data_IF_601966902696
#
_entry.id   IF_601966902696
#
_cell.length_a   1.000
_cell.length_b   1.000
_cell.length_c   1.000
_cell.angle_alpha   90.00
_cell.angle_beta   90.00
_cell.angle_gamma   90.00
#
_symmetry.space_group_name_H-M   'P 1'
#
loop_
_entity.id
_entity.type
_entity.pdbx_description
1 polymer ?
#
# COMPACT_ATOMS: atom_id res chain seq x y z
N UNK A 1 21.42 28.99 15.36
CA UNK A 1 20.69 27.99 14.57
C UNK A 1 20.49 27.85 13.23
N UNK A 2 20.58 27.68 12.07
CA UNK A 2 19.78 28.21 11.03
C UNK A 2 18.62 27.94 10.80
N UNK A 3 17.65 28.54 10.85
CA UNK A 3 16.14 28.15 10.45
C UNK A 3 15.71 27.98 9.10
N UNK A 4 15.65 26.77 8.84
CA UNK A 4 15.41 26.36 7.35
C UNK A 4 14.48 26.41 6.92
N UNK A 5 12.92 25.27 7.61
CA UNK A 5 11.94 25.21 7.83
C UNK A 5 10.99 25.52 9.08
N UNK A 6 9.84 25.79 8.61
CA UNK A 6 9.03 26.12 9.70
C UNK A 6 7.08 25.69 9.19
N UNK A 7 7.03 25.35 10.02
CA UNK A 7 5.43 25.38 10.29
C UNK A 7 4.68 26.53 10.10
N UNK A 8 3.67 26.14 9.48
CA UNK A 8 2.40 27.51 9.26
C UNK A 8 0.85 26.97 9.12
N UNK A 9 0.56 27.63 9.40
CA UNK A 9 -1.51 27.34 9.66
C UNK A 9 -1.71 28.30 8.71
N UNK A 10 -2.34 27.86 7.61
CA UNK A 10 -3.56 28.54 6.88
C UNK A 10 -5.11 28.06 7.10
N UNK A 11 -5.40 28.98 6.59
CA UNK A 11 -6.83 29.14 6.61
C UNK A 11 -7.24 28.82 5.23
N UNK A 12 -8.27 27.95 4.79
CA UNK A 12 -8.39 27.95 3.24
C UNK A 12 -9.70 27.21 3.27
N UNK A 13 -10.39 27.75 2.91
CA UNK A 13 -12.03 27.54 2.68
C UNK A 13 -12.53 27.58 4.37
N UNK A 14 -12.25 28.19 5.38
CA UNK A 14 -12.81 27.80 6.55
C UNK A 14 -12.30 26.54 7.03
N UNK A 15 -11.39 25.61 6.35
CA UNK A 15 -10.28 24.87 7.27
C UNK A 15 -8.73 25.11 7.57
N UNK A 16 -8.75 24.89 8.54
CA UNK A 16 -7.38 25.10 9.01
C UNK A 16 -6.32 24.16 8.94
N UNK A 17 -5.36 24.81 7.81
CA UNK A 17 -4.46 23.49 7.17
C UNK A 17 -2.97 23.88 7.43
N UNK A 18 -2.13 22.93 8.25
CA UNK A 18 -1.43 22.66 8.67
C UNK A 18 -0.07 22.80 7.45
N UNK A 19 1.41 23.21 7.09
CA UNK A 19 2.04 23.18 6.48
C UNK A 19 3.21 23.56 6.37
N UNK A 20 4.59 22.72 6.01
CA UNK A 20 5.64 22.56 6.21
C UNK A 20 6.47 23.72 4.75
N UNK A 21 7.08 25.16 5.08
CA UNK A 21 7.57 25.57 3.98
C UNK A 21 8.90 26.05 4.79
N UNK A 22 9.77 26.66 3.80
CA UNK A 22 10.78 26.77 3.83
C UNK A 22 11.13 28.14 4.91
N UNK A 23 11.72 28.22 5.83
CA UNK A 23 11.61 29.70 6.43
C UNK A 23 11.80 30.98 5.63
N UNK A 24 12.55 31.10 4.37
CA UNK A 24 12.80 32.10 3.53
C UNK A 24 11.10 32.63 3.00
N UNK A 25 10.55 31.32 3.05
CA UNK A 25 9.21 31.81 2.08
C UNK A 25 7.83 32.04 3.08
N UNK A 26 8.70 32.57 4.19
CA UNK A 26 7.51 32.87 5.44
C UNK A 26 8.16 34.41 5.78
N UNK A 27 7.29 35.18 5.95
CA UNK A 27 7.91 36.46 6.72
C UNK A 27 7.10 36.95 7.96
N UNK A 28 8.02 36.82 8.78
CA UNK A 28 6.47 37.29 10.57
C UNK A 28 6.84 38.57 10.53
N UNK A 29 5.27 39.11 10.65
CA UNK A 29 5.14 40.37 10.59
C UNK A 29 5.26 40.79 12.11
N UNK A 30 5.82 41.63 12.45
CA UNK A 30 6.64 41.58 13.84
C UNK A 30 5.69 42.44 14.16
N UNK A 31 4.86 43.46 13.34
CA UNK A 31 3.85 44.24 13.94
C UNK A 31 2.83 43.90 14.27
N UNK A 32 2.26 42.32 14.62
CA UNK A 32 1.19 41.78 15.31
C UNK A 32 0.19 42.38 15.10
N UNK A 33 -0.44 43.40 13.87
CA UNK A 33 -1.23 43.70 13.04
C UNK A 33 -1.58 43.53 11.74
N UNK A 34 -0.96 43.19 10.64
CA UNK A 34 -1.11 41.68 9.97
C UNK A 34 -0.59 40.40 10.38
N UNK A 35 -1.01 39.73 9.84
CA UNK A 35 -0.76 37.70 10.40
C UNK A 35 0.38 37.87 9.73
N UNK A 36 0.95 36.76 9.79
CA UNK A 36 2.46 36.11 9.43
C UNK A 36 1.90 36.08 7.74
N UNK A 37 3.10 36.29 6.84
CA UNK A 37 2.95 35.93 5.62
C UNK A 37 3.82 34.82 4.96
N UNK A 38 3.47 33.15 4.36
CA UNK A 38 3.19 32.72 3.60
C UNK A 38 3.76 32.58 2.09
N UNK A 39 4.46 31.92 1.91
CA UNK A 39 4.51 32.31 -0.20
C UNK A 39 3.92 30.52 -0.44
N UNK A 40 2.91 30.65 -1.13
CA UNK A 40 2.20 29.41 -1.82
C UNK A 40 2.31 29.12 -3.29
N UNK A 41 3.08 27.99 -3.50
CA UNK A 41 2.72 27.45 -5.14
C UNK A 41 1.33 27.90 -5.72
N UNK A 42 1.18 28.14 -6.87
CA UNK A 42 0.07 28.69 -7.58
C UNK A 42 -0.35 27.67 -9.04
N UNK A 43 0.80 27.48 -9.20
CA UNK A 43 1.26 26.01 -10.34
C UNK A 43 1.97 25.21 -10.32
N UNK A 44 1.77 23.91 -10.82
CA UNK A 44 2.57 23.40 -11.33
C UNK A 44 4.13 23.61 -11.68
N UNK A 45 4.94 24.69 -11.54
CA UNK A 45 6.03 25.12 -11.82
C UNK A 45 6.41 25.76 -10.42
N UNK A 46 5.61 26.34 -9.41
CA UNK A 46 5.82 26.37 -8.18
C UNK A 46 5.71 25.27 -7.13
N UNK A 47 4.92 24.50 -7.68
CA UNK A 47 5.23 22.93 -7.02
C UNK A 47 6.52 22.48 -6.81
N UNK A 48 7.30 22.45 -8.36
CA UNK A 48 8.34 22.01 -8.30
C UNK A 48 9.52 22.70 -7.72
N UNK A 49 9.56 23.99 -7.70
CA UNK A 49 9.99 24.72 -7.30
C UNK A 49 9.97 24.52 -5.39
N UNK A 50 8.66 24.29 -4.97
CA UNK A 50 8.84 23.76 -3.56
C UNK A 50 9.56 22.61 -3.21
N UNK A 51 9.40 21.88 -4.11
CA UNK A 51 10.35 20.46 -4.36
C UNK A 51 11.39 19.89 -4.09
N UNK A 52 12.30 21.30 -4.68
CA UNK A 52 13.53 21.92 -4.83
C UNK A 52 13.83 22.41 -4.20
N UNK A 53 13.26 23.80 -3.11
CA UNK A 53 13.23 23.81 -1.58
C UNK A 53 13.50 23.05 -0.81
N UNK A 54 12.61 22.03 -0.63
CA UNK A 54 13.12 20.91 0.24
C UNK A 54 14.10 20.21 0.66
N UNK A 55 14.90 20.41 -0.79
CA UNK A 55 16.26 19.91 -0.78
C UNK A 55 16.99 20.30 -0.16
N UNK A 56 16.64 22.06 -1.10
CA UNK A 56 17.89 23.38 -0.62
C UNK A 56 16.45 24.64 0.04
N UNK A 57 17.45 24.76 1.07
CA UNK A 57 16.15 25.82 1.54
C UNK A 57 16.18 27.11 1.51
N UNK A 58 17.58 27.21 0.71
CA UNK A 58 18.54 28.58 0.56
C UNK A 58 17.75 29.12 -0.65
N UNK A 59 16.81 28.41 -1.36
CA UNK A 59 15.51 28.96 -2.52
C UNK A 59 15.04 29.75 -2.39
N UNK A 60 15.50 31.33 -3.18
CA UNK A 60 14.22 32.49 -2.64
C UNK A 60 13.10 32.51 -3.10
N UNK A 61 11.79 32.90 -2.49
CA UNK A 61 10.86 32.58 -2.78
C UNK A 61 10.36 33.59 -4.36
N UNK A 62 9.69 33.03 -5.59
CA UNK A 62 9.61 33.82 -6.70
C UNK A 62 8.26 34.13 -6.61
N UNK A 63 7.98 35.37 -6.72
CA UNK A 63 6.87 36.48 -6.85
C UNK A 63 5.48 35.76 -7.71
N UNK A 64 6.05 35.37 -8.70
CA UNK A 64 5.69 35.32 -10.11
C UNK A 64 4.89 33.53 -9.98
N UNK A 65 5.80 32.88 -9.29
CA UNK A 65 5.27 31.18 -9.25
C UNK A 65 4.64 30.97 -7.85
N UNK A 66 4.55 31.97 -6.79
CA UNK A 66 4.27 31.46 -5.58
C UNK A 66 3.46 33.28 -5.42
N UNK A 67 2.30 32.58 -4.58
CA UNK A 67 1.09 33.63 -4.37
C UNK A 67 1.32 33.88 -2.62
N UNK A 68 1.33 35.16 -1.97
CA UNK A 68 1.24 35.54 -0.72
C UNK A 68 0.00 35.04 0.14
N UNK A 69 -0.06 34.23 0.88
CA UNK A 69 -1.18 33.74 1.77
C UNK A 69 -0.86 34.07 3.61
N UNK A 70 -1.74 35.04 3.92
CA UNK A 70 -2.16 34.86 4.98
C UNK A 70 -1.98 33.97 5.74
N UNK A 71 -1.07 33.59 6.71
CA UNK A 71 -0.87 32.37 7.59
C UNK A 71 -0.56 32.56 9.02
N UNK A 72 -0.03 32.20 10.26
CA UNK A 72 0.13 32.01 11.51
C UNK A 72 0.75 30.78 11.52
N UNK A 73 2.59 31.17 11.73
CA UNK A 73 3.46 30.73 11.87
C UNK A 73 3.53 30.06 13.42
N UNK A 74 3.26 28.79 13.61
CA UNK A 74 3.52 27.75 14.47
C UNK A 74 4.42 27.45 15.45
N UNK A 75 5.80 27.13 13.80
CA UNK A 75 7.01 26.48 14.87
C UNK A 75 7.82 27.30 14.10
N UNK A 76 9.26 27.28 14.12
CA UNK A 76 10.23 27.51 13.55
C UNK A 76 11.67 26.68 13.86
N UNK A 77 12.30 27.00 13.20
CA UNK A 77 13.67 26.39 13.49
C UNK A 77 14.27 25.18 13.79
N UNK A 78 14.02 24.06 12.57
CA UNK A 78 13.63 23.15 12.09
C UNK A 78 15.04 23.50 10.81
N UNK A 79 15.65 22.20 11.39
CA UNK A 79 17.42 22.44 10.04
C UNK A 79 17.27 21.82 8.89
N UNK A 80 16.29 20.54 8.82
CA UNK A 80 15.51 19.79 8.07
C UNK A 80 14.45 19.17 7.71
N UNK A 81 13.89 19.24 6.55
CA UNK A 81 12.43 19.11 6.27
C UNK A 81 11.31 18.26 7.07
N UNK A 82 12.31 16.67 6.76
CA UNK A 82 11.75 15.37 7.31
C UNK A 82 11.72 15.81 8.85
N UNK A 83 12.51 16.47 9.80
CA UNK A 83 12.28 16.95 10.97
C UNK A 83 10.76 17.69 11.33
N UNK A 84 10.93 19.39 10.41
CA UNK A 84 9.53 19.61 10.37
C UNK A 84 8.14 18.36 9.90
N UNK A 85 8.45 18.04 9.28
CA UNK A 85 7.18 16.98 9.04
C UNK A 85 6.78 16.45 9.66
N UNK A 86 7.60 15.87 10.70
CA UNK A 86 7.28 14.93 12.00
C UNK A 86 6.78 16.06 13.10
N UNK A 87 6.92 17.15 13.11
CA UNK A 87 6.48 18.02 14.19
C UNK A 87 5.23 18.35 13.53
N UNK A 88 5.22 18.86 12.23
CA UNK A 88 3.47 19.04 11.54
C UNK A 88 2.46 17.91 11.83
N UNK A 89 2.92 16.35 11.68
CA UNK A 89 2.66 15.36 11.67
C UNK A 89 2.38 14.86 13.56
N UNK A 90 2.91 15.38 13.97
CA UNK A 90 3.04 15.32 16.02
C UNK A 90 1.43 16.45 16.31
N UNK A 91 1.64 17.75 15.54
CA UNK A 91 0.13 18.73 15.38
C UNK A 91 -0.69 18.46 14.97
N UNK A 92 -0.84 17.51 14.10
CA UNK A 92 -1.97 17.21 13.43
C UNK A 92 -2.60 15.93 14.44
N UNK A 93 -1.95 15.33 15.32
CA UNK A 93 -2.43 13.92 15.68
C UNK A 93 -2.95 14.65 17.85
N UNK A 94 -2.59 16.39 17.84
CA UNK A 94 -3.15 16.48 18.43
C UNK A 94 -3.77 18.00 18.16
N UNK A 95 -5.24 17.78 18.41
CA UNK A 95 -6.23 18.36 17.83
C UNK A 95 -6.48 19.54 19.07
N UNK A 96 -5.55 20.83 18.65
CA UNK A 96 -5.63 22.03 19.84
C UNK A 96 -7.19 22.46 20.83
N UNK A 97 -8.23 21.77 20.56
CA UNK A 97 -9.71 21.61 20.44
C UNK A 97 -9.69 20.55 22.46
N UNK A 98 -8.71 20.78 23.03
CA UNK A 98 -8.96 21.09 24.74
C UNK A 98 -8.25 21.90 25.46
N UNK A 99 -9.66 22.90 25.02
CA UNK A 99 -10.06 23.98 26.45
C UNK A 99 -10.28 23.65 27.52
N UNK A 100 -9.52 22.27 28.24
CA UNK A 100 -9.84 22.09 29.34
C UNK A 100 -9.16 22.50 30.20
N UNK A 101 -9.90 23.57 30.85
CA UNK A 101 -9.32 24.34 31.85
C UNK A 101 -8.34 23.51 33.48
N UNK A 102 -6.71 24.09 32.66
CA UNK A 102 -6.20 23.96 34.00
C UNK A 102 -5.91 23.01 34.86
N UNK A 103 -5.83 21.77 34.85
CA UNK A 103 -5.68 21.00 35.95
C UNK A 103 -3.49 20.49 35.82
N UNK A 104 -2.86 21.28 36.10
CA UNK A 104 -1.65 21.30 36.06
C UNK A 104 -1.21 19.61 36.40
N UNK A 105 -0.49 18.81 35.56
CA UNK A 105 -0.32 17.56 35.64
C UNK A 105 0.85 17.41 36.87
N UNK A 106 0.13 17.26 37.88
CA UNK A 106 0.71 16.33 39.17
C UNK A 106 1.74 14.83 38.19
N UNK A 107 2.98 15.02 38.81
CA UNK A 107 4.20 14.00 38.20
C UNK A 107 3.88 13.15 39.15
N UNK A 108 2.96 12.09 38.95
CA UNK A 108 3.29 10.95 38.83
C UNK A 108 4.61 9.55 38.07
N UNK A 109 5.95 9.91 38.55
CA UNK A 109 6.76 8.96 38.40
C UNK A 109 7.03 8.53 39.52
N UNK A 110 6.66 7.23 39.83
CA UNK A 110 8.13 6.57 40.36
C UNK A 110 6.40 4.80 41.36
N UNK A 111 6.30 4.16 40.48
CA UNK A 111 6.69 2.99 40.81
C UNK A 111 5.81 1.78 40.25
N UNK A 112 6.51 1.50 38.70
CA UNK A 112 6.51 0.48 38.13
C UNK A 112 7.12 -0.58 38.41
N UNK A 113 7.93 -0.41 39.09
CA UNK A 113 9.00 -1.88 40.22
C UNK A 113 8.27 -2.36 41.14
N UNK A 114 7.59 -1.29 41.74
CA UNK A 114 6.77 -1.97 43.25
C UNK A 114 5.18 -2.71 42.56
N UNK A 115 4.80 -2.25 41.42
CA UNK A 115 3.72 -3.38 40.85
C UNK A 115 3.82 -4.70 40.35
N UNK A 116 5.30 -4.62 39.68
CA UNK A 116 5.82 -5.79 39.27
C UNK A 116 5.91 -6.44 40.49
N UNK A 117 7.14 -6.13 41.58
CA UNK A 117 7.30 -7.29 42.88
C UNK A 117 5.77 -7.60 43.39
N UNK A 118 4.14 -6.97 43.23
CA UNK A 118 3.24 -7.27 43.66
C UNK A 118 2.54 -8.31 43.16
N UNK A 119 2.71 -8.15 41.72
CA UNK A 119 2.41 -9.50 40.58
C UNK A 119 3.23 -11.47 40.95
N UNK A 120 4.85 -10.42 41.02
CA UNK A 120 5.35 -11.91 41.69
C UNK A 120 5.03 -12.36 42.81
N UNK A 121 4.73 -12.20 43.75
CA UNK A 121 4.37 -12.55 45.29
C UNK A 121 3.24 -13.03 45.51
N UNK A 122 2.32 -12.63 44.15
CA UNK A 122 0.67 -13.57 44.18
C UNK A 122 1.44 -15.15 43.13
N UNK A 123 2.56 -15.34 42.86
CA UNK A 123 2.43 -16.35 42.24
C UNK A 123 2.32 -18.02 43.13
N UNK A 124 3.08 -17.45 44.17
CA UNK A 124 3.39 -18.49 45.24
C UNK A 124 2.75 -19.38 45.97
N UNK A 125 1.29 -18.76 46.01
CA UNK A 125 0.64 -19.45 46.68
C UNK A 125 -0.79 -20.24 46.23
N UNK A 126 -0.43 -21.72 45.61
CA UNK A 126 -1.01 -22.57 45.33
C UNK A 126 -0.65 -24.01 45.37
N UNK A 127 -0.79 -24.35 47.19
CA UNK A 127 -0.49 -25.82 47.22
C UNK A 127 -1.81 -26.91 47.50
N UNK A 128 -1.69 -27.43 46.08
CA UNK A 128 -2.05 -28.87 46.66
C UNK A 128 -3.24 -29.50 47.34
N UNK A 129 -4.54 -29.87 46.89
CA UNK A 129 -5.07 -30.48 47.17
C UNK A 129 -5.80 -31.40 46.53
N UNK A 130 -5.16 -33.13 46.49
CA UNK A 130 -5.56 -34.47 46.09
C UNK A 130 -6.68 -34.34 45.89
N UNK A 131 -7.14 -36.03 44.89
CA UNK A 131 -8.17 -36.40 44.16
C UNK A 131 -9.18 -36.91 44.84
N UNK A 132 -10.57 -36.97 44.53
CA UNK A 132 -11.17 -38.41 44.66
C UNK A 132 -11.87 -38.38 43.81
N UNK A 133 -12.36 -39.84 42.99
CA UNK A 133 -13.52 -40.49 42.76
C UNK A 133 -14.17 -40.55 40.86
N UNK A 134 -13.73 -42.05 40.64
CA UNK A 134 -14.43 -42.50 39.53
C UNK A 134 -14.53 -42.34 38.03
N UNK A 135 -14.23 -43.03 37.41
CA UNK A 135 -13.92 -44.05 36.11
C UNK A 135 -15.68 -44.08 35.49
N UNK A 136 -16.14 -43.62 34.53
CA UNK A 136 -16.88 -44.20 33.58
C UNK A 136 -15.89 -44.62 32.05
N UNK A 137 -15.98 -45.62 32.05
CA UNK A 137 -15.24 -46.31 30.53
C UNK A 137 -16.31 -46.47 29.42
N UNK A 138 -16.27 -45.74 28.49
CA UNK A 138 -16.57 -46.18 27.19
C UNK A 138 -15.55 -46.58 26.28
N UNK A 139 -15.97 -47.46 25.41
CA UNK A 139 -15.23 -48.43 24.23
C UNK A 139 -15.29 -48.10 23.13
N UNK A 140 -14.67 -48.32 22.41
CA UNK A 140 -14.66 -48.41 20.80
C UNK A 140 -13.44 -48.27 20.22
N UNK A 141 -12.59 -49.66 19.98
CA UNK A 141 -12.02 -50.12 18.91
C UNK A 141 -12.34 -49.63 17.91
N UNK A 142 -11.96 -49.29 16.93
CA UNK A 142 -11.69 -49.71 15.07
C UNK A 142 -9.77 -49.65 15.01
N UNK A 143 -9.49 -50.46 14.66
CA UNK A 143 -7.72 -50.94 13.96
C UNK A 143 -7.87 -50.22 12.73
N UNK A 144 -6.82 -49.89 12.17
CA UNK A 144 -6.77 -49.95 10.59
C UNK A 144 -5.51 -49.50 10.77
N UNK A 145 -4.50 -50.56 9.96
CA UNK A 145 -3.13 -50.94 9.63
C UNK A 145 -3.16 -49.59 8.46
N UNK A 146 -1.97 -49.09 8.38
CA UNK A 146 -0.67 -48.22 7.44
C UNK A 146 0.21 -48.96 7.52
N UNK A 147 0.63 -49.96 6.22
CA UNK A 147 1.73 -50.24 6.03
C UNK A 147 2.73 -49.32 5.86
N UNK A 148 3.90 -49.54 6.32
CA UNK A 148 5.46 -48.44 5.92
C UNK A 148 5.64 -49.53 4.80
N UNK A 149 5.57 -49.01 3.65
CA UNK A 149 6.76 -49.88 2.37
C UNK A 149 6.74 -49.13 1.43
N UNK A 150 8.19 -48.13 1.28
CA UNK A 150 8.71 -48.42 -0.18
C UNK A 150 8.41 -47.67 -1.55
N UNK A 151 8.99 -46.47 -1.64
CA UNK A 151 9.30 -45.95 -2.55
C UNK A 151 10.09 -44.60 -2.59
N UNK A 152 11.11 -44.78 -1.87
CA UNK A 152 12.26 -43.64 -1.94
C UNK A 152 13.64 -43.90 -2.17
N UNK A 153 14.02 -44.64 -3.51
CA UNK A 153 15.63 -44.71 -3.75
C UNK A 153 15.63 -44.76 -5.38
N UNK A 154 15.53 -43.70 -5.76
CA UNK A 154 16.04 -43.56 -7.31
C UNK A 154 16.49 -42.05 -7.62
N UNK A 155 16.25 -41.00 -6.89
CA UNK A 155 16.62 -39.57 -7.35
C UNK A 155 17.80 -38.99 -7.05
N UNK A 156 18.31 -39.52 -5.52
CA UNK A 156 19.24 -38.88 -4.80
C UNK A 156 20.56 -39.38 -5.57
N UNK A 157 20.39 -40.51 -6.12
CA UNK A 157 22.05 -41.04 -6.59
C UNK A 157 22.88 -40.10 -7.83
N UNK A 158 21.83 -39.33 -8.37
CA UNK A 158 22.48 -38.61 -9.87
C UNK A 158 22.98 -36.98 -9.15
N UNK A 159 22.52 -36.86 -7.69
CA UNK A 159 23.09 -35.31 -7.37
C UNK A 159 24.50 -35.50 -6.95
N UNK A 160 24.65 -36.52 -6.04
CA UNK A 160 25.93 -36.64 -5.77
C UNK A 160 27.33 -37.31 -6.84
N UNK A 161 27.04 -37.40 -8.22
CA UNK A 161 28.42 -37.84 -9.09
C UNK A 161 28.29 -35.92 -9.63
N UNK A 162 27.93 -34.76 -9.65
CA UNK A 162 27.93 -33.74 -9.51
C UNK A 162 29.12 -32.58 -8.83
N UNK A 163 28.93 -33.46 -7.87
CA UNK A 163 29.72 -32.16 -6.56
C UNK A 163 31.19 -32.86 -6.35
N UNK A 164 31.60 -34.31 -6.96
CA UNK A 164 32.55 -35.24 -6.56
C UNK A 164 33.92 -34.60 -7.84
N UNK A 165 33.95 -33.27 -8.51
CA UNK A 165 34.71 -33.31 -9.28
C UNK A 165 35.30 -31.93 -9.32
N UNK A 166 36.22 -31.50 -7.60
CA UNK A 166 36.99 -30.21 -7.85
C UNK A 166 37.80 -30.50 -6.72
N UNK A 167 38.75 -32.10 -6.84
CA UNK A 167 40.08 -32.04 -5.92
C UNK A 167 41.14 -32.26 -6.67
N UNK A 168 41.86 -31.01 -6.77
CA UNK A 168 42.86 -31.28 -7.57
C UNK A 168 43.78 -30.38 -7.40
N UNK A 169 44.02 -29.53 -6.75
CA UNK A 169 45.56 -28.53 -6.43
C UNK A 169 46.10 -28.36 -4.83
N UNK A 170 46.90 -29.24 -4.81
CA UNK A 170 47.86 -29.57 -3.25
C UNK A 170 48.57 -30.17 -3.74
N UNK A 171 49.80 -30.43 -4.44
CA UNK A 171 50.92 -30.52 -4.74
C UNK A 171 51.64 -29.29 -5.34
N UNK A 172 53.03 -28.36 -5.39
CA UNK A 172 54.02 -28.68 -4.44
C UNK A 172 54.45 -27.22 -4.21
N UNK A 173 55.33 -27.35 -2.82
CA UNK A 173 56.34 -26.27 -2.40
C UNK A 173 56.67 -26.51 -1.22
N UNK A 174 57.54 -27.81 -0.80
CA UNK A 174 57.87 -27.97 0.17
C UNK A 174 59.45 -27.92 -0.40
N UNK A 175 60.21 -26.75 -0.19
CA UNK A 175 61.39 -26.75 -0.12
C UNK A 175 62.42 -25.69 0.21
N UNK A 176 63.13 -25.73 1.06
CA UNK A 176 64.20 -24.81 1.61
C UNK A 176 63.38 -23.54 2.24
N UNK A 177 63.58 -23.33 3.90
CA UNK A 177 63.38 -22.52 4.79
C UNK A 177 64.07 -22.88 5.54
N UNK A 178 65.75 -23.10 5.58
CA UNK A 178 66.48 -22.85 6.37
C UNK A 178 67.47 -21.83 6.52
N UNK A 179 67.45 -20.83 7.21
CA UNK A 179 68.03 -19.53 7.86
C UNK A 179 67.27 -18.32 7.13
N UNK A 180 66.60 -17.50 8.36
CA UNK A 180 66.56 -16.55 8.82
C UNK A 180 65.70 -16.50 10.10
N UNK A 181 66.23 -16.67 10.93
CA UNK A 181 66.09 -15.44 12.47
C UNK A 181 66.70 -14.60 12.27
N UNK A 182 65.64 -13.62 12.04
CA UNK A 182 65.89 -12.15 12.41
C UNK A 182 64.64 -11.19 11.57
N UNK A 183 64.38 -10.40 12.96
CA UNK A 183 63.84 -9.45 12.63
C UNK A 183 62.00 -9.52 12.49
N UNK A 184 61.34 -9.67 13.47
CA UNK A 184 60.04 -9.90 13.50
C UNK A 184 59.07 -8.11 13.03
N UNK A 185 58.84 -8.08 11.89
CA UNK A 185 58.28 -7.02 11.41
C UNK A 185 57.56 -7.59 10.49
N UNK A 186 56.01 -8.16 10.81
CA UNK A 186 55.33 -8.00 9.67
C UNK A 186 54.73 -7.06 8.91
N UNK A 187 55.20 -6.92 7.78
CA UNK A 187 54.57 -5.44 7.25
C UNK A 187 53.15 -5.26 6.74
N UNK A 188 52.47 -4.11 6.96
CA UNK A 188 50.98 -3.92 7.20
C UNK A 188 50.52 -4.52 5.94
N UNK A 189 51.49 -4.56 4.26
CA UNK A 189 50.90 -4.99 3.22
C UNK A 189 50.90 -6.11 3.33
N UNK A 190 51.33 -7.34 3.57
CA UNK A 190 51.29 -8.88 3.60
C UNK A 190 49.99 -9.06 4.37
N UNK A 191 49.85 -8.10 5.71
CA UNK A 191 48.05 -8.10 6.50
C UNK A 191 46.93 -7.68 5.31
N UNK A 192 47.27 -6.77 4.90
CA UNK A 192 46.26 -6.13 3.73
C UNK A 192 45.84 -7.05 2.70
N UNK A 193 47.07 -7.97 2.16
CA UNK A 193 46.84 -8.75 0.82
C UNK A 193 45.96 -9.90 1.46
N UNK A 194 46.42 -10.54 3.06
CA UNK A 194 45.57 -11.65 3.16
C UNK A 194 44.46 -11.20 3.73
N UNK A 195 43.93 -10.00 4.31
CA UNK A 195 42.60 -9.48 4.28
C UNK A 195 42.01 -9.09 3.00
N UNK A 196 42.27 -9.07 1.73
CA UNK A 196 41.85 -8.81 0.43
C UNK A 196 41.31 -10.49 -0.03
N UNK A 197 42.11 -10.87 0.44
CA UNK A 197 41.91 -12.67 -0.47
C UNK A 197 40.49 -12.95 0.62
N UNK A 198 40.82 -13.06 1.71
CA UNK A 198 39.47 -12.96 2.64
C UNK A 198 37.91 -12.66 2.32
N UNK A 199 38.24 -11.79 1.77
CA UNK A 199 36.75 -10.56 1.72
C UNK A 199 36.57 -11.74 0.53
N UNK A 200 37.31 -11.49 -0.64
CA UNK A 200 37.25 -12.13 -1.89
C UNK A 200 36.44 -13.60 -1.95
N UNK A 201 36.45 -14.38 -0.89
CA UNK A 201 36.54 -15.58 -0.63
C UNK A 201 34.74 -15.28 0.13
N UNK A 202 35.07 -14.63 1.13
CA UNK A 202 33.50 -14.02 1.68
C UNK A 202 32.80 -13.92 0.70
N UNK A 203 32.77 -13.16 -0.43
CA UNK A 203 31.92 -12.73 -1.33
C UNK A 203 31.65 -13.95 -2.04
N UNK A 204 32.42 -14.70 -2.94
CA UNK A 204 32.50 -15.92 -3.62
C UNK A 204 31.26 -16.68 -2.48
N UNK A 205 31.23 -17.13 -1.75
CA UNK A 205 30.57 -17.67 -0.02
C UNK A 205 28.88 -17.26 -0.73
N UNK A 206 28.98 -15.78 -0.41
CA UNK A 206 27.74 -15.06 -0.79
C UNK A 206 27.16 -15.27 -2.22
N UNK A 207 27.69 -15.09 -3.11
CA UNK A 207 27.25 -15.23 -4.58
C UNK A 207 26.62 -16.62 -4.33
N UNK A 208 27.31 -17.94 -4.08
CA UNK A 208 26.97 -19.57 -3.80
C UNK A 208 25.68 -19.31 -3.07
N UNK A 209 25.62 -18.73 -2.39
CA UNK A 209 24.37 -18.75 -0.97
C UNK A 209 23.54 -18.17 -1.76
N UNK A 210 23.21 -17.18 -2.42
CA UNK A 210 22.58 -16.70 -3.20
C UNK A 210 21.82 -17.17 -4.24
N UNK A 211 22.78 -18.03 -5.04
CA UNK A 211 22.47 -19.27 -5.96
C UNK A 211 21.33 -20.08 -5.25
N UNK A 212 21.75 -20.84 -4.10
CA UNK A 212 21.14 -22.17 -3.74
C UNK A 212 19.52 -21.70 -2.98
N UNK A 213 19.85 -20.19 -2.46
CA UNK A 213 18.63 -20.06 -1.90
C UNK A 213 17.14 -19.52 -3.09
N UNK A 214 18.10 -19.46 -4.21
CA UNK A 214 17.30 -19.23 -5.43
C UNK A 214 16.51 -20.64 -5.76
N UNK A 215 17.18 -21.53 -6.01
CA UNK A 215 17.42 -23.24 -6.37
C UNK A 215 16.02 -23.54 -5.54
N UNK A 216 16.17 -23.31 -4.08
CA UNK A 216 15.23 -23.43 -2.78
C UNK A 216 13.40 -23.66 -3.30
N UNK A 217 13.57 -21.65 -3.63
CA UNK A 217 12.69 -21.30 -3.60
C UNK A 217 11.87 -22.38 -5.06
N UNK A 218 12.54 -22.36 -6.17
CA UNK A 218 12.21 -23.18 -7.05
C UNK A 218 11.16 -24.33 -7.16
N UNK A 219 12.00 -25.59 -5.96
CA UNK A 219 11.98 -26.70 -5.52
C UNK A 219 10.41 -26.37 -4.80
N UNK A 220 10.45 -25.25 -4.15
CA UNK A 220 8.93 -25.21 -2.94
C UNK A 220 8.32 -24.87 -4.09
N UNK A 221 8.28 -24.14 -5.20
CA UNK A 221 6.77 -23.84 -6.39
C UNK A 221 6.51 -25.29 -6.75
N UNK A 222 7.69 -25.87 -6.85
CA UNK A 222 7.41 -27.29 -7.89
C UNK A 222 6.64 -28.44 -6.41
N UNK A 223 7.12 -27.95 -5.43
CA UNK A 223 6.88 -29.09 -4.29
C UNK A 223 4.54 -28.62 -3.93
N UNK A 224 4.53 -27.64 -4.16
CA UNK A 224 3.50 -26.55 -3.96
C UNK A 224 2.11 -27.06 -5.58
N UNK A 225 2.96 -26.87 -6.73
CA UNK A 225 2.09 -27.78 -7.33
C UNK A 225 1.85 -29.27 -7.56
N UNK A 226 3.07 -29.77 -7.24
CA UNK A 226 2.49 -31.21 -7.12
C UNK A 226 1.63 -31.52 -6.18
N UNK A 227 1.86 -30.73 -4.60
CA UNK A 227 0.85 -31.03 -3.71
C UNK A 227 -0.90 -30.40 -3.95
N UNK A 228 -1.07 -29.38 -4.92
CA UNK A 228 -1.99 -29.14 -5.47
C UNK A 228 -2.22 -29.82 -6.59
N UNK A 229 -1.43 -30.47 -7.22
CA UNK A 229 -1.97 -31.39 -8.29
C UNK A 229 -2.39 -32.90 -7.44
N UNK A 230 -1.86 -33.19 -6.68
CA UNK A 230 -2.29 -34.49 -5.74
C UNK A 230 -3.63 -34.98 -4.77
N UNK A 231 -3.94 -33.76 -4.18
CA UNK A 231 -4.91 -33.22 -3.41
C UNK A 231 -6.87 -33.51 -4.60
N UNK A 232 -6.09 -33.75 -5.67
CA UNK A 232 -7.70 -33.95 -6.38
C UNK A 232 -7.94 -35.24 -7.12
N UNK A 233 -8.31 -36.18 -6.57
CA UNK A 233 -9.35 -37.35 -6.79
C UNK A 233 -10.50 -37.09 -7.70
N UNK A 234 -9.97 -38.57 -8.91
CA UNK A 234 -10.16 -38.33 -9.97
C UNK A 234 -11.84 -38.33 -10.80
N UNK A 235 -12.52 -38.08 -10.08
CA UNK A 235 -13.83 -38.38 -10.08
C UNK A 235 -14.66 -36.94 -10.93
N UNK A 236 -14.39 -35.24 -10.34
CA UNK A 236 -14.49 -34.71 -10.72
C UNK A 236 -14.25 -33.49 -11.67
N UNK A 237 -13.51 -34.27 -12.23
CA UNK A 237 -12.63 -33.51 -13.67
C UNK A 237 -13.19 -33.39 -14.72
N UNK A 238 -14.42 -33.43 -14.86
CA UNK A 238 -15.43 -33.36 -15.96
C UNK A 238 -16.42 -32.12 -15.76
N UNK A 239 -16.49 -31.43 -14.46
CA UNK A 239 -17.46 -30.37 -13.99
C UNK A 239 -16.35 -28.94 -13.69
N UNK A 240 -14.84 -28.78 -13.63
CA UNK A 240 -14.05 -28.28 -13.02
C UNK A 240 -13.77 -27.34 -14.28
N UNK A 241 -13.82 -27.37 -15.78
CA UNK A 241 -13.57 -25.90 -16.48
C UNK A 241 -15.05 -24.92 -16.71
N UNK A 242 -15.99 -25.15 -16.36
CA UNK A 242 -17.10 -24.28 -16.29
C UNK A 242 -16.88 -23.15 -14.96
N UNK A 243 -16.16 -22.14 -15.49
CA UNK A 243 -16.03 -20.61 -14.64
C UNK A 243 -17.45 -21.18 -14.61
N UNK A 244 -18.13 -20.86 -13.12
CA UNK A 244 -19.46 -20.82 -13.36
C UNK A 244 -19.86 -19.07 -12.94
N UNK A 245 -20.47 -18.90 -14.27
CA UNK A 245 -20.47 -17.53 -14.64
C UNK A 245 -21.69 -16.67 -13.09
N UNK A 246 -21.30 -15.56 -13.51
CA UNK A 246 -22.05 -15.15 -12.29
C UNK A 246 -23.46 -15.40 -12.26
N UNK A 247 -24.04 -15.69 -10.90
CA UNK A 247 -25.45 -16.26 -11.25
C UNK A 247 -26.21 -14.88 -12.13
N UNK A 248 -25.67 -13.85 -12.17
CA UNK A 248 -26.17 -12.83 -12.76
C UNK A 248 -25.62 -11.74 -13.88
N UNK A 249 -26.29 -11.08 -14.98
CA UNK A 249 -25.92 -10.48 -15.96
C UNK A 249 -25.50 -8.74 -15.91
N UNK A 250 -24.31 -8.69 -15.71
CA UNK A 250 -23.91 -7.07 -15.72
C UNK A 250 -25.11 -5.95 -15.98
N UNK A 251 -25.62 -4.96 -15.10
CA UNK A 251 -26.75 -4.20 -15.47
C UNK A 251 -26.04 -3.57 -16.59
N UNK A 252 -27.51 -3.34 -17.42
CA UNK A 252 -27.09 -2.15 -18.56
C UNK A 252 -28.15 -1.41 -18.93
N UNK A 253 -29.26 -1.34 -18.19
CA UNK A 253 -30.21 -0.29 -17.89
C UNK A 253 -30.71 0.34 -17.03
N UNK A 254 -31.45 1.16 -16.80
CA UNK A 254 -32.24 1.75 -15.79
C UNK A 254 -33.10 1.10 -15.18
N UNK A 255 -33.70 0.12 -15.91
CA UNK A 255 -34.67 -0.94 -15.58
C UNK A 255 -33.98 -2.15 -14.71
N UNK A 256 -32.98 -2.48 -15.36
CA UNK A 256 -32.30 -3.58 -14.69
C UNK A 256 -31.65 -3.23 -13.72
N UNK A 257 -31.36 -1.89 -13.22
CA UNK A 257 -30.92 -1.20 -11.84
C UNK A 257 -32.22 -1.52 -10.83
N UNK A 258 -32.92 -0.97 -11.63
CA UNK A 258 -34.32 -1.05 -10.23
C UNK A 258 -34.83 -2.42 -9.84
N UNK A 259 -34.83 -3.33 -10.96
CA UNK A 259 -34.72 -5.02 -10.71
C UNK A 259 -33.98 -5.24 -9.37
N UNK A 260 -32.56 -4.89 -9.57
CA UNK A 260 -31.64 -5.46 -8.73
C UNK A 260 -31.96 -4.65 -7.38
N UNK A 261 -32.48 -3.65 -7.25
CA UNK A 261 -32.78 -2.44 -6.26
C UNK A 261 -34.24 -3.30 -5.28
N UNK A 262 -34.89 -4.34 -6.26
CA UNK A 262 -36.20 -4.77 -5.36
C UNK A 262 -35.93 -6.81 -5.02
N UNK A 263 -34.43 -7.00 -5.62
CA UNK A 263 -33.71 -8.11 -5.69
C UNK A 263 -33.03 -8.13 -4.66
N UNK A 264 -32.05 -6.95 -3.76
CA UNK A 264 -31.72 -6.98 -2.95
C UNK A 264 -32.51 -6.45 -1.68
N UNK A 265 -34.08 -6.74 -2.21
CA UNK A 265 -34.61 -6.57 -0.53
C UNK A 265 -34.54 -8.13 0.16
N UNK A 266 -34.14 -9.42 -0.45
CA UNK A 266 -34.16 -10.45 -0.69
C UNK A 266 -32.86 -11.12 0.41
N UNK A 267 -32.88 -11.26 1.41
CA UNK A 267 -31.46 -11.28 2.08
C UNK A 267 -31.23 -12.62 1.86
N UNK A 268 -31.59 -13.50 1.14
CA UNK A 268 -31.36 -14.79 0.75
C UNK A 268 -30.43 -14.71 -0.83
N UNK A 269 -30.92 -13.66 -1.15
CA UNK A 269 -30.49 -13.21 -3.09
C UNK A 269 -28.66 -12.64 -2.34
N UNK A 270 -28.59 -11.51 -1.38
CA UNK A 270 -27.66 -10.71 -1.30
C UNK A 270 -26.60 -11.47 -0.52
N UNK A 271 -27.05 -12.74 0.51
CA UNK A 271 -25.70 -14.09 0.49
C UNK A 271 -25.76 -14.80 -0.50
N UNK A 272 -26.08 -15.04 -1.04
CA UNK A 272 -25.71 -16.05 -2.44
C UNK A 272 -25.08 -15.22 -3.51
N UNK A 273 -25.06 -14.04 -3.57
CA UNK A 273 -24.26 -13.36 -4.14
C UNK A 273 -23.06 -12.61 -3.64
N UNK A 274 -22.87 -11.94 -2.26
CA UNK A 274 -21.91 -12.20 -1.60
C UNK A 274 -20.78 -13.39 -1.81
N UNK A 275 -21.56 -14.46 -1.54
CA UNK A 275 -20.72 -16.15 -1.80
C UNK A 275 -19.93 -16.29 -3.23
N UNK A 276 -21.21 -16.00 -4.37
CA UNK A 276 -20.68 -15.89 -5.51
C UNK A 276 -19.35 -15.35 -5.73
N UNK A 277 -19.47 -14.05 -5.21
CA UNK A 277 -18.47 -12.88 -6.00
C UNK A 277 -17.59 -12.89 -5.37
N UNK A 278 -17.83 -12.97 -3.81
CA UNK A 278 -16.68 -13.22 -2.96
C UNK A 278 -15.45 -14.30 -3.08
N UNK A 279 -16.20 -15.61 -3.61
CA UNK A 279 -15.32 -16.74 -3.85
C UNK A 279 -14.58 -16.48 -5.06
N UNK A 280 -14.83 -15.66 -5.96
CA UNK A 280 -14.19 -15.22 -7.31
C UNK A 280 -12.84 -14.32 -6.69
N UNK A 281 -12.92 -13.66 -5.70
CA UNK A 281 -11.59 -12.70 -5.24
C UNK A 281 -10.82 -13.50 -3.93
N UNK A 282 -11.44 -14.48 -3.61
CA UNK A 282 -10.59 -15.23 -2.32
C UNK A 282 -11.33 -14.63 -1.10
N UNK A 283 -11.68 -15.36 -0.42
CA UNK A 283 -11.51 -14.83 1.34
C UNK A 283 -10.75 -14.44 2.35
N UNK A 284 -10.50 -13.06 2.34
CA UNK A 284 -9.17 -12.46 3.04
C UNK A 284 -7.48 -12.50 2.53
N UNK A 285 -7.72 -12.50 0.59
CA UNK A 285 -6.80 -12.54 0.01
C UNK A 285 -6.71 -11.13 -0.76
N UNK A 286 -7.11 -10.16 -0.13
CA UNK A 286 -6.68 -8.89 -0.59
C UNK A 286 -6.64 -7.85 0.30
N UNK A 287 -6.41 -8.27 1.46
CA UNK A 287 -6.14 -7.23 2.66
C UNK A 287 -5.29 -5.70 2.46
N UNK A 288 -6.08 -5.19 2.63
CA UNK A 288 -5.38 -3.87 2.38
C UNK A 288 -5.18 -3.00 1.05
N UNK A 289 -5.65 -4.09 -0.28
CA UNK A 289 -6.19 -3.85 -1.37
C UNK A 289 -7.62 -3.23 -1.54
N UNK A 290 -8.53 -2.86 -0.99
CA UNK A 290 -9.44 -2.54 -1.20
C UNK A 290 -10.24 -2.04 -2.46
N UNK A 291 -9.20 -1.04 -2.81
CA UNK A 291 -9.44 -0.58 -3.93
C UNK A 291 -9.52 -1.46 -5.38
N UNK A 292 -8.52 -2.29 -5.38
CA UNK A 292 -8.77 -3.74 -6.65
C UNK A 292 -9.64 -4.01 -6.48
N UNK A 293 -10.01 -4.59 -4.98
CA UNK A 293 -11.22 -5.36 -5.08
C UNK A 293 -12.35 -4.58 -5.27
N UNK A 294 -12.61 -3.40 -4.85
CA UNK A 294 -14.10 -2.52 -5.26
C UNK A 294 -13.79 -2.35 -6.99
N UNK A 295 -12.81 -2.38 -7.94
CA UNK A 295 -12.86 -2.33 -9.29
C UNK A 295 -13.48 -3.59 -10.01
N UNK A 296 -12.95 -4.38 -9.39
CA UNK A 296 -13.28 -5.83 -9.81
C UNK A 296 -14.68 -5.69 -9.53
N UNK A 297 -15.47 -5.22 -8.70
CA UNK A 297 -17.08 -5.82 -8.24
C UNK A 297 -17.81 -4.92 -8.80
N UNK A 298 -17.39 -3.72 -8.81
CA UNK A 298 -17.98 -2.56 -10.14
C UNK A 298 -17.79 -3.39 -11.45
N UNK A 299 -16.57 -3.80 -12.16
CA UNK A 299 -16.75 -4.42 -13.19
C UNK A 299 -17.88 -5.61 -13.46
N UNK A 300 -17.90 -5.97 -12.65
CA UNK A 300 -18.58 -7.78 -12.01
C UNK A 300 -20.78 -6.88 -12.06
N UNK A 301 -20.85 -6.19 -11.81
CA UNK A 301 -22.27 -5.77 -10.88
C UNK A 301 -22.54 -4.87 -12.25
N UNK A 302 -21.56 -3.96 -12.85
CA UNK A 302 -22.37 -2.74 -13.76
C UNK A 302 -21.44 -3.12 -15.09
N UNK A 303 -22.13 -2.55 -16.31
CA UNK A 303 -21.81 -2.38 -17.55
C UNK A 303 -20.96 -1.03 -17.71
N UNK A 304 -19.54 -0.83 -17.97
CA UNK A 304 -18.82 0.30 -18.39
C UNK A 304 -19.77 1.29 -18.79
N UNK A 305 -21.08 1.09 -20.34
CA UNK A 305 -21.15 1.91 -20.90
C UNK A 305 -22.99 2.31 -20.08
N UNK A 306 -23.69 1.61 -19.19
CA UNK A 306 -24.43 2.04 -18.13
C UNK A 306 -23.62 2.67 -17.20
N UNK A 307 -22.58 2.67 -16.47
CA UNK A 307 -21.78 3.81 -15.56
C UNK A 307 -21.75 5.33 -16.48
N UNK A 308 -21.45 5.33 -17.38
CA UNK A 308 -21.39 6.21 -18.52
C UNK A 308 -22.77 7.25 -18.16
N UNK A 309 -24.15 6.99 -18.24
CA UNK A 309 -25.59 7.37 -18.11
C UNK A 309 -25.62 7.29 -16.62
N UNK A 310 -25.23 7.11 -15.61
CA UNK A 310 -25.34 7.49 -14.09
C UNK A 310 -24.30 8.66 -13.79
N UNK A 311 -24.26 9.43 -12.82
CA UNK A 311 -24.07 10.09 -12.24
C UNK A 311 -24.40 9.87 -10.48
N UNK A 312 -23.83 11.09 -9.38
CA UNK A 312 -23.70 10.45 -8.47
C UNK A 312 -25.50 10.78 -7.87
N UNK A 313 -26.00 12.05 -8.46
CA UNK A 313 -27.28 13.04 -7.96
C UNK A 313 -27.76 13.01 -8.64
N UNK A 314 -27.62 12.80 -10.21
CA UNK A 314 -28.44 12.24 -11.00
C UNK A 314 -28.24 14.09 -12.43
N UNK A 315 -27.77 14.69 -11.81
CA UNK A 315 -27.43 16.24 -12.46
C UNK A 315 -26.12 15.83 -13.38
N UNK A 316 -26.35 16.07 -15.06
CA UNK A 316 -25.68 16.43 -16.16
C UNK A 316 -24.81 17.68 -16.18
N UNK A 317 -23.78 18.01 -15.98
CA UNK A 317 -23.02 19.26 -16.34
C UNK A 317 -22.55 19.34 -17.97
N UNK A 318 -23.21 18.49 -18.89
CA UNK A 318 -22.69 18.74 -20.20
C UNK A 318 -24.62 19.15 -20.68
N UNK A 319 -24.07 20.29 -21.32
CA UNK A 319 -25.60 20.99 -22.10
C UNK A 319 -25.01 20.59 -23.90
N UNK A 320 -25.46 19.58 -24.02
CA UNK A 320 -25.89 19.40 -25.75
C UNK A 320 -26.74 20.21 -26.15
N UNK A 321 -26.83 21.28 -26.28
CA UNK A 321 -28.15 22.26 -26.65
C UNK A 321 -28.53 22.95 -25.47
N UNK A 322 -29.85 23.24 -25.50
CA UNK A 322 -30.84 23.95 -24.48
C UNK A 322 -31.56 22.82 -23.34
N UNK A 323 -31.18 21.39 -24.05
CA UNK A 323 -31.37 20.13 -22.61
C UNK A 323 -30.28 19.76 -22.01
N UNK A 324 -30.50 19.67 -20.35
CA UNK A 324 -29.59 18.97 -20.02
C UNK A 324 -29.74 17.16 -20.09
N UNK A 325 -29.03 16.77 -20.73
CA UNK A 325 -29.75 15.36 -20.58
C UNK A 325 -29.66 14.90 -19.34
N UNK A 326 -30.71 14.27 -18.83
CA UNK A 326 -30.77 13.73 -16.93
C UNK A 326 -30.07 12.60 -17.04
N UNK A 327 -29.10 12.48 -16.09
CA UNK A 327 -28.66 11.15 -15.68
C UNK A 327 -29.32 10.23 -14.54
N UNK A 328 -29.13 9.11 -14.45
CA UNK A 328 -29.41 8.45 -13.61
C UNK A 328 -28.75 8.78 -11.95
N UNK A 329 -29.96 8.86 -11.41
CA UNK A 329 -29.17 9.05 -9.56
C UNK A 329 -28.71 8.06 -9.00
N UNK A 330 -27.57 7.93 -8.71
CA UNK A 330 -27.11 6.21 -8.48
C UNK A 330 -27.34 6.53 -6.67
N UNK A 331 -27.33 7.39 -6.34
CA UNK A 331 -27.56 7.96 -4.32
C UNK A 331 -28.75 6.98 -4.22
N UNK A 332 -29.72 6.89 -5.01
CA UNK A 332 -31.12 6.64 -4.39
C UNK A 332 -31.27 4.99 -4.30
N UNK A 333 -30.16 4.39 -4.64
CA UNK A 333 -30.20 3.01 -4.93
C UNK A 333 -29.75 2.02 -3.42
N UNK A 334 -29.94 2.50 -2.34
CA UNK A 334 -29.30 2.34 -1.30
C UNK A 334 -29.19 0.62 -0.94
N UNK A 335 -30.15 -0.24 -1.47
CA UNK A 335 -29.70 -1.42 -1.11
C UNK A 335 -28.77 -2.08 -2.27
N UNK A 336 -28.47 -1.47 -3.39
CA UNK A 336 -27.98 -1.72 -4.30
C UNK A 336 -25.99 -1.15 -3.60
N UNK A 337 -26.17 0.18 -3.00
CA UNK A 337 -25.17 0.40 -2.32
C UNK A 337 -24.45 -0.43 -1.22
N UNK A 338 -25.80 -1.01 -0.23
CA UNK A 338 -24.83 -1.90 0.79
C UNK A 338 -24.82 -2.88 0.22
N UNK A 339 -24.84 -3.59 -0.81
CA UNK A 339 -24.38 -5.76 -1.37
C UNK A 339 -23.45 -4.98 -1.71
N UNK A 340 -23.23 -3.51 -2.34
CA UNK A 340 -21.54 -3.52 -2.80
C UNK A 340 -20.64 -3.52 -1.34
N UNK A 341 -21.42 -3.09 -0.47
CA UNK A 341 -20.46 -2.69 0.85
C UNK A 341 -20.22 -4.43 1.14
N UNK A 342 -21.55 -5.31 1.05
CA UNK A 342 -21.26 -6.70 1.66
C UNK A 342 -20.48 -7.45 1.04
N UNK A 343 -20.18 -7.40 0.08
CA UNK A 343 -19.29 -8.02 -1.21
C UNK A 343 -17.94 -7.73 -0.64
N UNK A 344 -17.70 -6.28 -0.58
CA UNK A 344 -16.19 -5.90 -0.35
C UNK A 344 -15.55 -6.26 0.66
N UNK A 345 -16.50 -5.56 2.49
CA UNK A 345 -16.50 -6.40 3.68
C UNK A 345 -15.85 -8.08 3.89
N UNK A 346 -16.60 -8.83 2.75
CA UNK A 346 -16.36 -10.43 2.69
C UNK A 346 -15.35 -10.62 1.97
N UNK A 347 -14.35 -10.02 1.63
CA UNK A 347 -12.95 -9.85 0.94
C UNK A 347 -12.24 -9.43 1.56
N UNK A 348 -12.21 -8.07 2.02
CA UNK A 348 -11.76 -7.09 2.80
C UNK A 348 -12.23 -6.81 4.31
N UNK A 349 -12.07 -6.90 5.18
CA UNK A 349 -13.22 -6.51 6.61
C UNK A 349 -12.51 -5.23 6.95
N UNK A 350 -11.30 -4.99 6.27
CA UNK A 350 -10.46 -3.35 7.03
C UNK A 350 -10.83 -2.38 6.19
N UNK A 351 -11.83 -3.04 5.02
CA UNK A 351 -11.96 -1.62 4.47
C UNK A 351 -12.86 -0.87 4.50
N UNK A 352 -13.41 0.39 5.09
CA UNK A 352 -14.15 1.44 5.31
C UNK A 352 -15.62 1.44 4.76
N UNK A 353 -16.74 1.73 4.70
CA UNK A 353 -17.88 1.85 4.14
C UNK A 353 -18.05 3.41 3.36
N UNK A 354 -16.95 3.91 4.42
CA UNK A 354 -17.19 5.41 3.78
C UNK A 354 -16.06 5.72 2.77
N UNK A 355 -14.98 4.71 2.28
CA UNK A 355 -14.34 4.81 1.63
C UNK A 355 -15.10 3.67 -0.16
N UNK A 356 -15.55 2.85 0.14
CA UNK A 356 -16.70 2.29 -1.04
C UNK A 356 -17.35 2.95 -1.26
N UNK A 357 -18.05 3.79 -0.43
CA UNK A 357 -19.01 5.09 -1.78
C UNK A 357 -18.19 6.27 -2.01
N UNK A 358 -16.86 6.15 -1.38
CA UNK A 358 -16.01 7.58 -2.59
C UNK A 358 -15.61 7.44 -3.26
N UNK A 359 -15.24 5.60 -3.23
CA UNK A 359 -14.56 4.93 -4.29
C UNK A 359 -15.53 5.05 -5.82
N UNK A 360 -17.06 4.50 -5.19
CA UNK A 360 -17.72 4.32 -6.21
C UNK A 360 -18.46 5.37 -6.94
N UNK A 361 -18.22 6.97 -6.03
CA UNK A 361 -18.41 8.50 -6.67
C UNK A 361 -17.52 8.40 -7.69
N UNK A 362 -15.89 7.84 -6.93
CA UNK A 362 -15.06 8.29 -8.39
C UNK A 362 -14.70 7.39 -9.33
N UNK A 363 -15.82 6.16 -9.45
CA UNK A 363 -16.13 4.91 -10.52
C UNK A 363 -16.97 5.88 -11.47
N UNK A 364 -17.70 6.73 -10.89
CA UNK A 364 -18.90 7.50 -11.88
C UNK A 364 -18.19 8.52 -12.46
N UNK A 365 -17.33 9.43 -11.65
CA UNK A 365 -17.25 10.63 -12.11
C UNK A 365 -15.92 10.43 -13.13
N UNK A 366 -15.05 9.22 -12.99
CA UNK A 366 -14.62 8.50 -14.04
C UNK A 366 -14.77 7.88 -15.29
N UNK A 367 -16.15 7.72 -15.04
CA UNK A 367 -16.68 6.83 -16.27
C UNK A 367 -16.79 6.73 -17.58
N UNK A 368 -16.41 7.36 -18.33
CA UNK A 368 -16.23 7.66 -19.52
C UNK A 368 -14.54 7.95 -19.83
N UNK A 369 -13.61 8.29 -18.81
CA UNK A 369 -12.62 7.87 -19.31
C UNK A 369 -12.32 6.29 -19.26
N UNK A 370 -12.76 5.59 -18.32
CA UNK A 370 -12.17 4.13 -18.10
C UNK A 370 -13.80 3.45 -19.18
N UNK A 371 -14.34 4.47 -20.11
CA UNK A 371 -14.75 3.36 -21.03
C UNK A 371 -14.27 3.50 -22.81
N UNK A 372 -13.00 4.54 -22.61
CA UNK A 372 -12.45 5.21 -23.71
C UNK A 372 -11.08 4.30 -23.52
N UNK A 373 -10.47 3.93 -22.23
CA UNK A 373 -9.53 2.80 -21.82
C UNK A 373 -9.61 1.62 -22.33
N UNK A 374 -10.51 1.24 -23.41
CA UNK A 374 -10.19 0.02 -24.03
C UNK A 374 -8.90 -0.46 -24.50
N UNK A 375 -9.10 -1.80 -23.60
CA UNK A 375 -7.77 -2.80 -23.84
C UNK A 375 -5.81 -2.00 -23.77
N UNK A 376 -5.84 -0.89 -23.25
CA UNK A 376 -4.95 -0.80 -22.98
C UNK A 376 -3.74 -0.70 -21.54
N UNK A 377 -3.89 -1.59 -21.34
CA UNK A 377 -3.61 -1.89 -19.77
C UNK A 377 -2.02 -2.28 -20.54
N UNK A 378 -1.39 -1.01 -20.74
CA UNK A 378 0.01 -1.14 -20.88
C UNK A 378 0.65 -2.11 -19.37
N UNK A 379 1.46 -3.01 -19.60
CA UNK A 379 1.70 -3.81 -18.54
C UNK A 379 2.42 -3.31 -17.65
N UNK A 380 2.25 -3.04 -16.56
CA UNK A 380 2.89 -1.81 -15.33
C UNK A 380 3.78 -2.25 -15.34
N UNK A 381 5.14 -1.77 -16.25
CA UNK A 381 6.76 -2.88 -15.98
C UNK A 381 6.61 -2.40 -14.31
N UNK A 382 6.95 -3.80 -13.97
CA UNK A 382 7.18 -3.90 -12.65
C UNK A 382 8.21 -3.45 -12.52
N UNK A 383 8.00 -2.37 -11.64
CA UNK A 383 9.74 -1.74 -11.13
C UNK A 383 10.42 -2.59 -10.56
N UNK A 384 11.50 -3.17 -11.74
CA UNK A 384 12.57 -4.25 -11.30
C UNK A 384 13.31 -3.32 -10.01
N UNK A 385 13.06 -3.43 -8.58
CA UNK A 385 13.55 -3.40 -7.43
C UNK A 385 14.91 -3.46 -7.51
N UNK A 386 15.95 -2.75 -8.04
CA UNK A 386 17.14 -2.34 -8.37
C UNK A 386 17.27 -2.25 -6.83
N UNK A 387 17.97 -3.65 -5.88
CA UNK A 387 18.56 -3.90 -4.61
C UNK A 387 19.92 -3.02 -4.46
N UNK A 388 19.47 -1.23 -4.52
CA UNK A 388 20.80 -0.75 -3.90
C UNK A 388 20.46 -0.86 -2.49
N UNK A 389 21.82 -1.20 -1.73
CA UNK A 389 22.01 -0.86 -0.51
C UNK A 389 21.99 0.01 0.27
N UNK A 390 20.99 0.43 0.26
CA UNK A 390 20.58 2.16 0.96
C UNK A 390 19.28 1.83 1.85
N UNK A 391 19.62 2.08 3.00
CA UNK A 391 18.28 1.68 4.44
C UNK A 391 17.64 2.87 4.04
N UNK A 392 16.82 3.35 3.68
CA UNK A 392 15.34 4.17 4.29
C UNK A 392 14.90 4.70 2.83
N UNK A 393 13.78 4.08 2.59
CA UNK A 393 12.57 4.56 1.49
C UNK A 393 11.41 4.12 2.15
N UNK A 394 10.61 4.73 2.39
CA UNK A 394 8.94 4.11 3.20
C UNK A 394 7.87 4.41 2.34
N UNK A 395 7.47 3.46 2.58
CA UNK A 395 5.83 3.14 1.68
C UNK A 395 5.24 4.17 1.94
N UNK A 396 4.95 4.88 0.89
CA UNK A 396 3.67 5.99 0.78
C UNK A 396 3.59 6.79 -0.93
N UNK A 397 3.18 5.50 -1.71
CA UNK A 397 3.02 6.39 -3.10
C UNK A 397 1.65 6.20 -2.78
N UNK A 398 1.11 7.27 -2.63
CA UNK A 398 -0.32 7.81 -3.01
C UNK A 398 -0.93 8.68 -4.38
N UNK A 399 -2.02 8.19 -4.75
CA UNK A 399 -1.62 8.65 -6.19
C UNK A 399 -1.47 10.14 -6.63
N UNK A 400 -0.52 9.91 -7.71
CA UNK A 400 -0.52 11.25 -8.03
C UNK A 400 -0.76 11.40 -9.40
N UNK A 401 -2.02 12.34 -9.32
CA UNK A 401 -2.44 12.83 -10.46
C UNK A 401 -1.44 12.91 -12.09
N UNK A 402 -1.36 12.15 -13.00
CA UNK A 402 -1.35 12.77 -14.38
C UNK A 402 -2.19 13.38 -14.69
N UNK A 403 -2.15 14.60 -14.52
CA UNK A 403 -2.70 15.88 -15.54
C UNK A 403 -2.38 15.59 -16.77
N UNK A 404 -2.97 14.91 -18.24
CA UNK A 404 -3.05 15.27 -19.32
C UNK A 404 -3.27 16.46 -19.70
N UNK A 405 -2.57 17.08 -20.54
CA UNK A 405 -2.88 18.62 -21.59
C UNK A 405 -3.38 18.13 -22.67
N UNK A 406 -4.64 17.75 -23.39
CA UNK A 406 -4.65 18.08 -24.94
C UNK A 406 -6.12 18.41 -24.59
N UNK A 407 -6.71 19.54 -24.29
CA UNK A 407 -8.11 20.20 -25.03
C UNK A 407 -8.07 22.00 -25.04
N UNK A 408 -7.03 22.45 -25.54
CA UNK A 408 -6.73 23.96 -25.12
C UNK A 408 -6.25 24.38 -26.80
N UNK A 409 -6.56 23.51 -27.86
CA UNK A 409 -6.37 24.29 -29.31
C UNK A 409 -7.02 23.83 -30.30
N UNK A 410 -8.38 24.32 -30.38
CA UNK A 410 -9.12 24.43 -31.19
C UNK A 410 -10.25 25.51 -31.42
N UNK A 411 -10.43 26.61 -31.21
CA UNK A 411 -11.04 27.64 -31.18
C UNK A 411 -10.58 29.24 -31.71
N UNK A 412 -10.08 29.02 -32.43
CA UNK A 412 -9.38 30.59 -33.63
C UNK A 412 -10.54 31.04 -34.88
N UNK A 413 -11.92 30.76 -34.90
CA UNK A 413 -12.55 31.46 -35.71
C UNK A 413 -12.76 32.84 -36.11
N UNK A 414 -11.46 32.98 -37.17
CA UNK A 414 -11.80 34.71 -37.65
C UNK A 414 -13.00 35.29 -37.85
N UNK A 415 -13.38 35.85 -37.11
CA UNK A 415 -14.83 37.16 -37.38
C UNK A 415 -14.04 38.08 -38.50
N UNK A 416 -14.11 37.80 -39.98
CA UNK A 416 -14.23 38.93 -40.67
C UNK A 416 -15.07 39.77 -40.84
N UNK A 417 -14.93 40.97 -41.20
CA UNK A 417 -16.28 42.11 -40.92
C UNK A 417 -16.81 41.70 -42.27
N UNK A 418 -18.45 42.13 -42.11
CA UNK A 418 -19.28 42.03 -43.20
C UNK A 418 -20.07 44.04 -42.94
N UNK A 419 -18.96 44.85 -43.28
CA UNK A 419 -19.87 46.39 -43.77
C UNK A 419 -20.49 46.04 -44.75
N UNK A 420 -21.95 46.45 -44.81
CA UNK A 420 -22.92 46.77 -45.62
C UNK A 420 -24.15 47.14 -45.38
N UNK A 421 -23.79 48.68 -46.42
CA UNK A 421 -25.00 49.79 -46.39
C UNK A 421 -26.70 49.30 -46.03
N UNK A 422 -27.57 50.10 -45.50
CA UNK A 422 -27.98 50.86 -46.13
C UNK A 422 -28.78 51.36 -44.76
#
# INVERSE_FOLDING_TARGET
MVNNYSVVQTDEEGEMLLSVLPSKWTTPDGSGKSGDLGYWPINYKGYRLLEKAKANPEIPADIQLLKAIPCKIKRTGFAKYAEARRALKDMECTPETDDCEDHQPKLIVKNAAKLFAQIQAQKETVVLGDPDIAASTMDVSVEDQISESQLELNAVTKATELLGRSGGCSQEFASSAEDQAASGVLTVDAFNGTMNSVFAELKAVREENSCMKALLCQLNAKVDYIGSASTLNSSDRESALKLKKAPFAPVQTEEDLKVLEEKCREDEFVKTMVKSIGRIMGKNQCVGDGGTVCLNVVDQLFTREFLTNCSWTGVSRSKDGDNSIPKIAFHKFERVLNLFYQIIAYSDPTYPQEKCKSFLHYCLKNAKQRLEHKHAKKSSARKRIRISNDASKSEDEEWAEEGNEDEAARETVVFEGFVGEL
#
